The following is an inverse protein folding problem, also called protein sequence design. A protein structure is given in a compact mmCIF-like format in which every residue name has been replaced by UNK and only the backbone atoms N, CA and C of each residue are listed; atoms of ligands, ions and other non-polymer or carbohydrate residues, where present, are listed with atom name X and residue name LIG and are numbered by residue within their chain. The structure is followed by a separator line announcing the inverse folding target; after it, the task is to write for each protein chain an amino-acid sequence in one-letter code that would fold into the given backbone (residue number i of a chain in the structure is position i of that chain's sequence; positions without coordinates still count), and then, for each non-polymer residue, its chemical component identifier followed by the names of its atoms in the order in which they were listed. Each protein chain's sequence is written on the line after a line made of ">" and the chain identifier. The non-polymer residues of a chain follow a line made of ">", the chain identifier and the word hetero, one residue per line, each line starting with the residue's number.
data_IF_836960707993
#
_entry.id   IF_836960707993
#
_cell.length_a   1.000
_cell.length_b   1.000
_cell.length_c   1.000
_cell.angle_alpha   90.00
_cell.angle_beta   90.00
_cell.angle_gamma   90.00
#
_symmetry.space_group_name_H-M   'P 1'
#
loop_
_entity.id
_entity.type
_entity.pdbx_description
1 polymer ?
#
# COMPACT_ATOMS: atom_id res chain seq x y z
N UNK A 1 -24.08 -3.90 9.00
CA UNK A 1 -22.87 -3.93 8.81
C UNK A 1 -22.08 -2.84 9.09
N UNK A 2 -21.44 -3.37 10.14
CA UNK A 2 -20.35 -2.40 10.08
C UNK A 2 -19.10 -1.85 8.75
N UNK A 3 -19.06 -1.29 8.34
CA UNK A 3 -17.93 -0.95 7.37
C UNK A 3 -16.79 -1.23 7.79
N UNK A 4 -16.11 -2.11 6.94
CA UNK A 4 -14.57 -2.37 7.84
C UNK A 4 -13.49 -0.61 7.68
N UNK A 5 -12.91 -0.41 8.54
CA UNK A 5 -12.28 1.05 8.83
C UNK A 5 -11.30 0.82 7.48
N UNK A 6 -11.51 2.03 6.43
CA UNK A 6 -11.05 2.88 5.50
C UNK A 6 -9.54 2.76 6.17
N UNK A 7 -8.81 2.58 5.70
CA UNK A 7 -7.26 3.08 5.80
C UNK A 7 -6.61 3.54 4.69
N UNK A 8 -6.66 5.00 4.79
CA UNK A 8 -6.03 6.17 4.07
C UNK A 8 -4.54 6.26 4.51
N UNK A 9 -3.17 6.56 2.92
CA UNK A 9 -2.22 7.64 3.80
C UNK A 9 -1.50 7.98 2.11
N UNK A 10 -1.49 8.90 2.15
CA UNK A 10 -0.81 10.06 1.48
C UNK A 10 0.05 9.57 1.09
N UNK A 11 1.02 9.45 -0.05
CA UNK A 11 2.50 8.61 -0.40
C UNK A 11 3.32 10.11 -0.71
N UNK A 12 2.40 11.14 -1.27
CA UNK A 12 2.84 12.52 -1.89
C UNK A 12 2.03 13.10 -2.23
N UNK A 13 1.31 14.37 -2.66
CA UNK A 13 0.60 15.24 -3.29
C UNK A 13 -0.20 14.69 -4.23
N UNK A 14 0.79 13.84 -4.94
CA UNK A 14 -0.24 13.07 -6.46
C UNK A 14 -0.66 11.64 -6.15
N UNK A 15 -0.13 10.99 -4.75
CA UNK A 15 -0.42 9.71 -4.62
C UNK A 15 -1.14 9.05 -3.25
N UNK A 16 -2.38 8.24 -3.30
CA UNK A 16 -3.04 8.05 -2.18
C UNK A 16 -3.11 6.54 -2.11
N UNK A 17 -2.67 5.77 -0.73
CA UNK A 17 -2.77 4.61 -1.13
C UNK A 17 -4.00 4.54 0.07
N UNK A 18 -5.00 3.66 -0.04
CA UNK A 18 -6.30 3.23 0.54
C UNK A 18 -6.63 1.61 1.15
N UNK A 19 -6.59 0.97 1.72
CA UNK A 19 -6.74 -0.15 2.10
C UNK A 19 -8.17 -0.18 2.76
N UNK A 20 -9.43 -1.17 2.68
CA UNK A 20 -10.91 -1.36 2.64
C UNK A 20 -10.64 -2.73 3.85
N UNK A 21 -9.33 -3.11 4.29
CA UNK A 21 -9.24 -4.35 5.05
C UNK A 21 -9.44 -5.68 3.97
N UNK A 22 -9.42 -5.28 2.62
CA UNK A 22 -9.36 -6.84 1.64
C UNK A 22 -8.27 -5.93 0.54
N UNK A 23 -8.43 -5.22 -0.02
CA UNK A 23 -7.62 -4.46 -1.12
C UNK A 23 -7.15 -3.71 -0.94
N UNK A 24 -5.83 -3.37 -1.03
CA UNK A 24 -4.71 -2.11 -1.21
C UNK A 24 -5.08 -1.34 -2.68
N UNK A 25 -5.63 0.00 -3.19
CA UNK A 25 -5.88 0.63 -3.79
C UNK A 25 -4.98 1.53 -3.88
N UNK A 26 -4.14 2.08 -5.23
CA UNK A 26 -3.13 3.23 -5.54
C UNK A 26 -3.58 3.99 -6.24
N UNK A 27 -3.90 5.20 -6.15
CA UNK A 27 -4.35 6.63 -6.51
C UNK A 27 -3.14 7.52 -6.86
N UNK A 28 -2.58 7.47 -8.30
CA UNK A 28 -1.76 8.27 -8.88
C UNK A 28 -1.92 9.42 -9.75
N UNK A 29 -0.54 9.92 -10.01
CA UNK A 29 -0.54 11.34 -10.85
C UNK A 29 -2.16 11.71 -11.61
N UNK A 30 -2.64 11.16 -12.19
CA UNK A 30 -3.54 10.64 -13.08
C UNK A 30 -4.75 9.93 -12.62
N UNK A 31 -6.09 10.25 -12.34
CA UNK A 31 -7.03 9.21 -12.13
C UNK A 31 -7.13 8.05 -13.00
N UNK A 32 -6.53 7.89 -14.11
CA UNK A 32 -6.42 6.79 -14.70
C UNK A 32 -5.09 5.86 -15.03
N UNK A 33 -4.41 6.03 -13.31
CA UNK A 33 -3.42 5.35 -12.82
C UNK A 33 -3.50 4.38 -11.65
N UNK A 34 -5.49 4.37 -11.24
CA UNK A 34 -5.95 3.25 -10.34
C UNK A 34 -6.11 2.41 -10.49
N UNK A 35 -5.23 1.59 -9.87
CA UNK A 35 -4.95 0.03 -9.46
C UNK A 35 -4.91 -1.06 -8.50
N UNK A 36 -5.80 -1.65 -8.43
CA UNK A 36 -6.38 -2.39 -7.49
C UNK A 36 -5.15 -3.74 -6.82
N UNK A 37 -4.89 -4.27 -5.47
CA UNK A 37 -3.69 -4.95 -5.16
C UNK A 37 -4.57 -6.23 -4.17
N UNK A 38 -4.88 -7.26 -4.37
CA UNK A 38 -5.68 -8.00 -3.74
C UNK A 38 -4.99 -8.95 -3.22
N UNK A 39 -3.95 -9.40 -3.60
CA UNK A 39 -3.01 -10.63 -3.53
C UNK A 39 -1.88 -10.41 -2.24
N UNK A 40 -2.68 -10.23 -1.17
CA UNK A 40 -1.63 -9.69 0.19
C UNK A 40 -0.60 -9.25 -0.19
N UNK A 41 -0.69 -7.81 -0.18
CA UNK A 41 0.37 -6.92 -0.68
C UNK A 41 1.10 -6.68 0.54
N UNK A 42 2.29 -6.26 -0.02
CA UNK A 42 3.79 -6.30 1.05
C UNK A 42 3.65 -4.48 0.85
N UNK A 43 4.05 -4.03 1.76
CA UNK A 43 5.11 -2.21 1.44
C UNK A 43 6.74 -2.58 1.92
N UNK A 44 7.48 -2.75 1.75
CA UNK A 44 9.01 -2.10 1.92
C UNK A 44 9.24 -0.56 1.14
N UNK A 45 9.75 0.29 2.42
CA UNK A 45 10.42 1.29 2.62
C UNK A 45 12.27 1.70 1.67
N UNK A 46 12.39 1.62 0.58
CA UNK A 46 13.46 2.24 0.14
C UNK A 46 14.10 3.54 1.12
N UNK A 47 15.64 2.85 1.42
CA UNK A 47 16.22 4.23 1.98
C UNK A 47 17.11 5.01 1.21
N UNK A 48 16.87 4.93 -0.40
CA UNK A 48 18.37 5.58 -1.16
C UNK A 48 17.68 6.34 -1.27
N UNK A 49 18.31 7.12 -2.78
CA UNK A 49 18.61 8.56 -2.69
C UNK A 49 16.69 9.40 -3.06
N UNK A 50 16.25 8.49 -3.66
CA UNK A 50 14.51 8.67 -3.96
C UNK A 50 14.08 7.76 -3.23
N UNK A 51 13.56 8.38 -1.93
CA UNK A 51 12.62 7.90 -1.37
C UNK A 51 11.29 6.86 -2.21
N UNK A 52 11.40 5.44 -1.69
CA UNK A 52 10.25 4.59 -2.62
C UNK A 52 9.63 3.44 -1.32
N UNK A 53 8.00 3.85 -1.68
CA UNK A 53 7.62 2.54 -1.08
C UNK A 53 7.14 1.63 -2.04
N UNK A 54 8.07 0.25 -1.94
CA UNK A 54 7.77 -0.75 -2.84
C UNK A 54 6.94 -1.67 -2.22
N UNK A 55 5.31 -1.64 -3.49
CA UNK A 55 4.35 -2.90 -3.27
C UNK A 55 4.65 -4.00 -3.68
N UNK A 56 4.82 -5.16 -2.97
CA UNK A 56 4.97 -6.23 -3.62
C UNK A 56 3.84 -7.11 -3.26
N UNK A 57 3.64 -7.68 -4.88
CA UNK A 57 2.30 -8.96 -4.60
C UNK A 57 2.71 -9.98 -4.27
N UNK A 58 1.88 -11.16 -3.93
CA UNK A 58 2.23 -12.87 -3.61
C UNK A 58 3.03 -13.18 -5.28
N UNK A 59 2.27 -12.82 -6.66
CA UNK A 59 2.86 -13.22 -7.89
C UNK A 59 4.48 -12.64 -7.75
N UNK A 60 5.14 -12.17 -6.96
CA UNK A 60 6.21 -11.33 -7.10
C UNK A 60 6.27 -10.20 -8.07
N UNK A 61 4.76 -9.79 -8.59
CA UNK A 61 4.87 -8.38 -9.05
C UNK A 61 5.47 -7.49 -8.02
N UNK A 62 6.10 -6.73 -8.43
CA UNK A 62 6.53 -4.87 -7.61
C UNK A 62 5.84 -3.76 -8.14
N UNK A 63 5.45 -2.92 -7.81
CA UNK A 63 5.06 -1.83 -7.92
C UNK A 63 5.69 -0.81 -6.84
N UNK A 64 5.99 0.78 -7.63
CA UNK A 64 6.91 1.09 -6.33
C UNK A 64 6.54 2.72 -6.69
N UNK A 65 6.36 3.53 -5.66
CA UNK A 65 5.65 4.98 -5.97
C UNK A 65 7.01 5.55 -4.99
N UNK A 66 7.22 6.75 -5.34
CA UNK A 66 8.02 7.82 -4.73
C UNK A 66 6.75 8.09 -3.43
N UNK A 67 7.25 8.44 -2.36
CA UNK A 67 6.69 8.96 -1.12
C UNK A 67 7.23 10.30 -0.29
N UNK A 68 6.92 11.01 0.36
CA UNK A 68 7.44 12.46 1.00
C UNK A 68 7.89 12.05 2.25
N UNK A 69 9.10 12.60 2.65
CA UNK A 69 9.55 12.26 3.42
C UNK A 69 9.22 12.58 5.42
N UNK A 70 8.32 13.55 5.56
CA UNK A 70 7.01 13.77 6.11
C UNK A 70 5.77 12.56 6.61
N UNK A 71 5.66 11.80 4.92
CA UNK A 71 4.06 10.53 5.42
C UNK A 71 4.32 9.67 5.44
N UNK A 72 6.02 9.35 5.82
CA UNK A 72 6.26 7.97 5.96
C UNK A 72 5.98 7.46 7.42
N UNK A 73 5.42 8.40 8.29
CA UNK A 73 4.74 7.41 9.70
C UNK A 73 3.41 6.86 9.01
N UNK A 74 2.19 7.86 8.36
CA UNK A 74 1.25 6.93 8.04
C UNK A 74 1.24 5.59 6.89
N UNK A 75 2.36 5.87 6.04
CA UNK A 75 2.62 4.64 5.03
C UNK A 75 3.13 3.65 6.06
N UNK A 76 3.65 3.36 7.32
CA UNK A 76 3.81 2.48 8.01
C UNK A 76 2.83 2.06 8.59
N UNK A 77 2.38 2.87 9.15
CA UNK A 77 1.05 2.39 9.72
C UNK A 77 -0.15 1.82 8.66
N UNK A 78 -0.21 2.06 7.44
CA UNK A 78 -0.69 1.03 6.28
C UNK A 78 -0.08 -0.14 6.22
N UNK A 79 1.34 0.05 6.06
CA UNK A 79 1.97 -1.44 6.08
C UNK A 79 1.72 -2.10 7.55
N UNK A 80 1.52 -1.81 8.19
CA UNK A 80 1.22 -2.19 9.25
C UNK A 80 0.04 -3.32 9.41
N UNK A 81 -1.17 -2.36 8.99
CA UNK A 81 -2.40 -2.40 9.03
C UNK A 81 -2.48 -4.03 8.14
N UNK A 82 -1.89 -3.37 6.85
CA UNK A 82 -1.55 -4.57 5.48
C UNK A 82 -1.03 -5.89 6.37
N UNK A 83 -0.13 -6.26 6.66
CA UNK A 83 0.36 -6.90 7.77
C UNK A 83 -0.42 -7.67 8.58
N UNK A 84 -1.79 -7.42 9.18
CA UNK A 84 -2.20 -7.62 10.12
C UNK A 84 -3.32 -8.46 9.27
N UNK A 85 -3.89 -8.07 8.04
CA UNK A 85 -4.91 -8.09 7.12
C UNK A 85 -4.59 -9.11 5.86
N UNK A 86 -3.24 -9.89 6.29
CA UNK A 86 -2.99 -11.33 5.26
C UNK A 86 -3.15 -12.40 6.17
N UNK A 87 -4.26 -12.65 5.79
CA UNK A 87 -4.51 -14.08 6.34
C UNK A 87 -3.24 -15.12 6.36
N UNK A 88 -2.45 -15.47 7.11
CA UNK A 88 -1.66 -17.06 7.67
C UNK A 88 -2.89 -17.92 7.24
N UNK A 89 -3.31 -18.20 5.42
CA UNK A 89 -3.48 -19.38 4.98
C UNK A 89 -2.18 -20.08 4.91
N UNK A 90 -2.69 -21.89 5.27
CA UNK A 90 -1.49 -22.93 5.16
C UNK A 90 -1.29 -22.19 3.78
N UNK A 91 0.48 -22.86 3.55
CA UNK A 91 0.51 -22.64 2.12
C UNK A 91 0.14 -24.25 1.62
N UNK A 92 0.44 -24.39 0.43
CA UNK A 92 0.39 -25.54 -0.13
C UNK A 92 -0.06 -26.84 0.06
#
# INVERSE_FOLDING_TARGET
>A
MTAAPLYEAPASDSVLLTFDGRVLEVFGYVDAARYHVWEGPRMEFGTGRFRRVVITVRSGRRQSVPYDADRRAGLEELAAVLARSVPERPGP
#
